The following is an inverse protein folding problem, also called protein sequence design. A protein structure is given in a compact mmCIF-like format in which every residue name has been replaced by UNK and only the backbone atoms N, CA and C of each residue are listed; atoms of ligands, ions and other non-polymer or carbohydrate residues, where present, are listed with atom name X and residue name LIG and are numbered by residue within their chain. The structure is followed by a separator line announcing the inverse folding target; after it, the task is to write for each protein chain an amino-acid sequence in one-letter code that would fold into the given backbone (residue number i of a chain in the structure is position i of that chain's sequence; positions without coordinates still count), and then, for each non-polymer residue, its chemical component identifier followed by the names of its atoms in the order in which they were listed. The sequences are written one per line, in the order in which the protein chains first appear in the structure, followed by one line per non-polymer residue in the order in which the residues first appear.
data_IF_075743552840
#
_entry.id   IF_075743552840
#
_cell.length_a   1.000
_cell.length_b   1.000
_cell.length_c   1.000
_cell.angle_alpha   90.00
_cell.angle_beta   90.00
_cell.angle_gamma   90.00
#
_symmetry.space_group_name_H-M   'P 1'
#
loop_
_entity.id
_entity.type
_entity.pdbx_description
1 polymer ?
#
# COMPACT_ATOMS: atom_id res chain seq x y z
N UNK A 1 24.84 -10.29 -5.45
CA UNK A 1 24.14 -9.16 -4.96
C UNK A 1 23.33 -9.37 -5.18
N UNK A 2 22.19 -9.42 -4.30
CA UNK A 2 20.66 -9.76 -4.88
C UNK A 2 20.09 -8.60 -5.35
N UNK A 3 18.98 -8.13 -6.13
CA UNK A 3 18.72 -7.37 -6.80
C UNK A 3 17.50 -7.57 -6.65
N UNK A 4 16.22 -6.34 -6.25
CA UNK A 4 14.75 -6.24 -6.60
C UNK A 4 14.12 -6.93 -7.70
N UNK A 5 15.01 -7.17 -8.91
CA UNK A 5 14.54 -8.06 -10.03
C UNK A 5 14.19 -9.79 -9.68
N UNK A 6 15.31 -10.27 -9.21
CA UNK A 6 15.61 -11.34 -8.58
C UNK A 6 14.65 -11.52 -7.21
N UNK A 7 14.08 -10.44 -6.38
CA UNK A 7 12.75 -10.87 -5.56
C UNK A 7 11.74 -11.01 -6.64
N UNK A 8 11.65 -10.69 -7.74
CA UNK A 8 10.30 -10.64 -8.77
C UNK A 8 9.26 -9.36 -8.58
N UNK A 9 9.97 -8.16 -8.10
CA UNK A 9 9.84 -6.51 -8.48
C UNK A 9 9.65 -6.43 -9.66
N UNK A 10 8.60 -5.99 -10.70
CA UNK A 10 8.08 -5.92 -11.66
C UNK A 10 9.37 -4.18 -11.86
N UNK A 11 9.95 -4.12 -13.26
CA UNK A 11 10.65 -3.00 -13.61
C UNK A 11 10.13 -1.59 -13.64
N UNK A 12 8.96 -1.57 -13.88
CA UNK A 12 8.76 -0.27 -13.73
C UNK A 12 8.62 0.59 -12.28
N UNK A 13 8.60 -0.55 -10.85
CA UNK A 13 9.20 0.03 -9.61
C UNK A 13 10.71 -0.22 -9.55
N UNK A 14 11.05 -0.86 -9.90
CA UNK A 14 12.74 -0.94 -10.17
C UNK A 14 12.97 0.37 -10.45
N UNK A 15 12.52 1.25 -11.63
CA UNK A 15 13.47 2.53 -12.36
C UNK A 15 12.78 3.70 -10.94
N UNK A 16 11.15 3.21 -10.22
CA UNK A 16 11.00 4.62 -9.27
C UNK A 16 12.34 4.22 -8.15
N UNK A 17 12.36 3.21 -7.57
CA UNK A 17 13.32 2.72 -6.68
C UNK A 17 14.73 3.29 -7.18
N UNK A 18 15.49 3.28 -8.10
CA UNK A 18 16.52 4.03 -8.63
C UNK A 18 16.62 5.12 -8.63
N UNK A 19 15.05 6.11 -9.15
CA UNK A 19 15.42 7.19 -8.72
C UNK A 19 15.35 7.72 -7.20
N UNK A 20 14.89 7.00 -6.50
CA UNK A 20 15.05 6.87 -5.04
C UNK A 20 15.97 7.06 -4.41
N UNK A 21 17.07 6.75 -4.95
CA UNK A 21 18.47 5.97 -4.68
C UNK A 21 18.61 4.75 -4.03
N UNK A 22 17.37 3.70 -4.04
CA UNK A 22 17.43 2.57 -3.56
C UNK A 22 17.56 1.59 -4.42
N UNK A 23 18.89 1.33 -4.24
CA UNK A 23 19.51 0.40 -5.64
C UNK A 23 19.89 -0.74 -5.35
N UNK A 24 19.49 -1.26 -3.60
CA UNK A 24 19.66 -2.72 -3.36
C UNK A 24 19.03 -2.76 -2.33
N UNK A 25 18.32 -4.38 -2.06
CA UNK A 25 17.05 -4.41 -0.95
C UNK A 25 18.41 -4.80 0.16
N UNK A 26 17.09 -3.80 1.28
CA UNK A 26 17.89 -4.35 2.38
C UNK A 26 17.71 -5.76 3.00
N UNK A 27 18.25 -6.45 4.34
CA UNK A 27 17.92 -7.50 4.49
C UNK A 27 16.60 -7.84 5.16
N UNK A 28 15.46 -7.03 5.42
CA UNK A 28 14.20 -7.08 5.93
C UNK A 28 13.87 -7.23 4.22
N UNK A 29 14.05 -6.57 3.41
CA UNK A 29 13.54 -6.76 2.16
C UNK A 29 13.77 -7.70 1.35
N UNK A 30 15.09 -8.47 1.46
CA UNK A 30 15.10 -9.78 1.26
C UNK A 30 14.68 -11.00 1.42
N UNK A 31 14.22 -10.80 2.32
CA UNK A 31 13.88 -11.97 3.34
C UNK A 31 11.75 -12.12 3.12
N UNK A 32 11.45 -10.94 3.30
CA UNK A 32 10.36 -10.57 2.94
C UNK A 32 9.58 -10.69 1.71
N UNK A 33 9.96 -9.83 0.94
CA UNK A 33 9.62 -9.29 -0.63
C UNK A 33 9.13 -10.79 -1.48
N UNK A 34 9.75 -11.77 -1.89
CA UNK A 34 9.39 -13.60 -2.16
C UNK A 34 8.93 -13.65 -0.95
N UNK A 35 8.61 -13.86 -0.32
CA UNK A 35 7.59 -15.01 0.46
C UNK A 35 6.35 -14.10 0.51
N UNK A 36 5.82 -12.73 0.37
CA UNK A 36 4.28 -11.67 0.09
C UNK A 36 4.20 -12.09 -1.46
N UNK A 37 5.22 -11.85 -2.66
CA UNK A 37 5.40 -12.29 -3.88
C UNK A 37 4.26 -13.71 -3.77
N UNK A 38 5.24 -14.63 -3.60
CA UNK A 38 5.13 -16.48 -4.02
C UNK A 38 3.96 -16.98 -3.35
N UNK A 39 3.79 -16.29 -2.04
CA UNK A 39 2.62 -17.19 -1.15
C UNK A 39 1.41 -15.93 -0.86
N UNK A 40 0.23 -17.11 -0.35
CA UNK A 40 -0.95 -16.37 0.66
C UNK A 40 -0.90 -16.43 2.15
N UNK A 41 0.51 -16.42 2.83
CA UNK A 41 0.36 -16.91 4.26
C UNK A 41 0.57 -15.43 4.70
N UNK A 42 0.01 -15.51 6.29
CA UNK A 42 0.63 -14.59 7.13
C UNK A 42 1.79 -14.37 7.43
N UNK A 43 1.90 -13.29 7.42
CA UNK A 43 3.92 -12.93 7.88
C UNK A 43 4.04 -11.98 8.98
N UNK A 44 5.01 -12.21 9.72
CA UNK A 44 5.36 -11.46 10.83
C UNK A 44 6.58 -10.87 10.55
N UNK A 45 7.02 -9.71 10.10
CA UNK A 45 8.01 -9.27 10.23
C UNK A 45 8.83 -8.21 11.27
N UNK A 46 9.45 -8.57 12.44
CA UNK A 46 10.34 -7.69 12.66
C UNK A 46 11.66 -7.14 12.24
N UNK A 47 11.42 -5.81 12.59
CA UNK A 47 12.64 -5.42 12.22
C UNK A 47 12.36 -3.43 12.93
N UNK A 48 14.20 -2.74 12.77
CA UNK A 48 13.71 -1.75 13.43
C UNK A 48 13.77 -0.75 12.24
N UNK A 49 13.54 0.40 12.99
CA UNK A 49 12.65 1.85 12.28
C UNK A 49 13.81 1.94 11.05
N UNK A 50 14.05 2.55 10.48
CA UNK A 50 14.68 3.04 9.38
C UNK A 50 15.54 1.70 8.28
N UNK A 51 14.83 0.37 8.90
CA UNK A 51 15.27 -0.36 7.89
C UNK A 51 14.78 -0.82 6.60
N UNK A 52 13.69 -0.03 5.87
CA UNK A 52 12.93 0.10 4.84
C UNK A 52 11.34 -1.18 4.65
N UNK A 53 10.95 -1.07 6.20
CA UNK A 53 10.00 -1.61 6.11
C UNK A 53 8.81 -1.69 5.49
N UNK A 54 8.42 -0.28 5.00
CA UNK A 54 7.64 0.55 4.31
C UNK A 54 7.75 -0.50 2.61
N UNK A 55 8.81 -0.06 2.31
CA UNK A 55 9.59 -1.13 0.91
C UNK A 55 8.85 -3.01 0.77
N UNK A 56 9.17 -2.96 1.60
CA UNK A 56 9.79 -4.77 2.29
C UNK A 56 7.93 -5.31 1.90
N UNK A 57 6.87 -4.47 2.62
CA UNK A 57 5.45 -4.63 2.53
C UNK A 57 4.93 -3.46 1.34
N UNK A 58 5.25 -3.33 1.21
CA UNK A 58 4.75 -2.13 0.05
C UNK A 58 4.86 -2.57 -1.59
N UNK A 59 5.83 -3.19 -1.51
CA UNK A 59 6.41 -3.25 -3.03
C UNK A 59 5.58 -4.58 -3.77
N UNK A 60 5.66 -5.68 -2.39
CA UNK A 60 4.67 -6.77 -2.71
C UNK A 60 3.52 -6.61 -3.33
N UNK A 61 2.68 -5.72 -1.91
CA UNK A 61 1.14 -5.52 -2.12
C UNK A 61 1.27 -4.91 -3.24
N UNK A 62 1.81 -3.71 -3.89
CA UNK A 62 2.14 -2.92 -4.77
C UNK A 62 1.97 -3.46 -6.47
N UNK A 63 2.66 -4.91 -6.39
CA UNK A 63 3.35 -5.30 -7.10
C UNK A 63 1.97 -6.91 -7.57
N UNK A 64 0.98 -7.16 -6.59
CA UNK A 64 -0.16 -7.90 -7.06
C UNK A 64 -1.39 -6.84 -7.53
N UNK A 65 -1.24 -5.78 -7.21
CA UNK A 65 -2.26 -4.95 -7.88
C UNK A 65 -2.61 -4.96 -9.66
N UNK A 66 -4.27 -5.54 -9.14
CA UNK A 66 -4.58 -5.16 -10.73
C UNK A 66 -4.96 -4.02 -10.95
N UNK A 67 -4.82 -3.04 -12.42
CA UNK A 67 -5.01 -1.45 -12.11
C UNK A 67 -6.39 -1.58 -12.84
N UNK A 68 -6.90 -2.45 -13.61
CA UNK A 68 -7.97 -2.35 -14.14
C UNK A 68 -9.60 -2.50 -13.23
N UNK A 69 -8.86 -2.79 -11.75
CA UNK A 69 -9.68 -3.68 -10.65
C UNK A 69 -10.47 -1.37 -10.06
N UNK A 70 -11.51 -0.93 -10.04
CA UNK A 70 -11.86 0.07 -9.21
C UNK A 70 -11.77 -0.05 -8.18
N UNK A 71 -11.34 -1.37 -7.26
CA UNK A 71 -11.91 -1.67 -5.58
C UNK A 71 -10.57 -1.70 -5.30
N UNK A 72 -10.92 -1.58 -3.69
CA UNK A 72 -9.41 -1.75 -3.16
C UNK A 72 -9.03 -2.92 -2.90
N UNK A 73 -7.66 -3.41 -3.33
CA UNK A 73 -7.43 -4.25 -3.50
C UNK A 73 -6.04 -5.04 -2.16
N UNK A 74 -5.93 -3.88 -1.44
CA UNK A 74 -4.58 -3.86 -0.48
C UNK A 74 -5.44 -2.69 0.72
N UNK A 75 -5.22 -3.04 1.90
CA UNK A 75 -5.52 -1.96 3.25
C UNK A 75 -4.04 -2.23 4.17
N UNK A 76 -3.84 -1.07 4.45
CA UNK A 76 -2.50 -0.65 5.27
C UNK A 76 -3.26 -0.03 6.55
N UNK A 77 -2.74 -0.63 7.66
CA UNK A 77 -3.19 -0.27 8.92
C UNK A 77 -1.97 1.02 9.41
N UNK A 78 -1.91 1.90 10.08
CA UNK A 78 -0.81 2.65 10.34
C UNK A 78 -1.44 3.68 11.87
N UNK A 79 -0.61 3.25 13.10
CA UNK A 79 -1.33 4.04 14.13
C UNK A 79 -1.37 5.44 14.20
N UNK A 80 -0.85 6.14 13.49
CA UNK A 80 -0.92 7.90 13.45
C UNK A 80 -0.80 8.53 11.94
N UNK A 81 -1.67 9.27 12.00
CA UNK A 81 -2.18 9.53 10.74
C UNK A 81 -0.81 10.74 10.46
N UNK A 82 0.33 11.01 10.73
CA UNK A 82 1.33 10.99 10.11
C UNK A 82 2.32 10.46 9.56
N UNK A 83 2.42 8.74 10.19
CA UNK A 83 2.47 7.96 9.55
C UNK A 83 1.92 7.41 8.14
N UNK A 84 0.50 7.24 8.00
CA UNK A 84 -0.80 7.24 7.65
C UNK A 84 0.02 8.10 6.05
N UNK A 85 0.30 9.24 6.33
CA UNK A 85 0.57 9.90 5.29
C UNK A 85 2.23 9.83 4.85
N UNK A 86 2.82 9.41 5.60
CA UNK A 86 4.65 9.16 4.81
C UNK A 86 4.15 7.42 4.27
N UNK A 87 3.25 6.66 4.05
CA UNK A 87 3.65 5.67 3.81
C UNK A 87 2.78 5.96 1.84
N UNK A 88 1.32 6.53 2.13
CA UNK A 88 0.99 7.10 1.01
C UNK A 88 2.05 7.46 0.52
N UNK A 89 2.49 8.60 0.80
CA UNK A 89 3.48 9.15 0.11
C UNK A 89 4.26 8.48 -0.52
N UNK A 90 5.17 7.27 0.16
CA UNK A 90 6.13 6.18 -0.35
C UNK A 90 6.04 5.46 -1.32
N UNK A 91 4.59 5.38 -1.14
CA UNK A 91 3.77 4.13 -1.87
C UNK A 91 3.97 5.01 -3.71
N UNK A 92 3.11 6.00 -3.54
CA UNK A 92 2.88 6.99 -4.53
C UNK A 92 3.76 6.83 -5.32
N UNK A 93 5.34 7.82 -4.87
CA UNK A 93 6.75 7.57 -5.09
C UNK A 93 7.30 6.51 -5.79
N UNK A 94 6.49 5.12 -5.60
CA UNK A 94 6.77 3.84 -6.30
C UNK A 94 6.12 3.65 -7.55
N UNK A 95 4.97 3.95 -7.94
CA UNK A 95 4.00 3.88 -8.41
C UNK A 95 4.28 4.81 -9.94
N UNK A 96 5.46 5.55 -9.81
CA UNK A 96 5.80 6.95 -10.46
C UNK A 96 5.44 6.35 -12.19
N UNK A 97 6.11 4.84 -12.45
CA UNK A 97 6.62 4.54 -13.53
C UNK A 97 5.52 3.19 -14.08
N UNK A 98 4.75 3.33 -13.59
CA UNK A 98 3.71 2.21 -14.05
C UNK A 98 2.33 2.82 -15.08
N UNK A 99 2.49 2.25 -16.27
CA UNK A 99 1.42 2.07 -17.24
C UNK A 99 0.10 2.60 -16.98
N UNK A 100 -0.15 1.83 -16.33
CA UNK A 100 -1.36 2.06 -15.90
C UNK A 100 -1.77 2.74 -14.13
N UNK A 101 -2.32 3.62 -13.99
CA UNK A 101 -2.25 4.55 -12.78
C UNK A 101 -2.45 3.91 -11.48
N UNK A 102 -2.32 3.62 -10.31
CA UNK A 102 -2.22 3.16 -9.17
C UNK A 102 -2.87 3.92 -7.81
N UNK A 103 -3.89 3.94 -7.60
CA UNK A 103 -4.56 5.04 -6.67
C UNK A 103 -4.45 4.50 -5.54
N UNK A 104 -4.11 5.36 -4.22
CA UNK A 104 -3.65 5.36 -3.11
C UNK A 104 -4.10 6.31 -2.65
N UNK A 105 -5.25 6.20 -1.83
CA UNK A 105 -5.65 6.85 -0.96
C UNK A 105 -5.57 6.76 0.68
N UNK A 106 -5.34 8.07 1.31
CA UNK A 106 -4.97 8.36 3.10
C UNK A 106 -6.27 8.53 3.88
N UNK A 107 -6.65 7.56 4.44
CA UNK A 107 -7.99 8.03 5.57
C UNK A 107 -7.42 7.92 7.07
N UNK A 108 -7.73 9.13 7.93
CA UNK A 108 -7.25 9.65 9.04
C UNK A 108 -7.76 10.52 10.06
N UNK A 109 -8.25 10.56 11.29
CA UNK A 109 -9.07 11.86 11.80
C UNK A 109 -8.25 13.16 11.33
N UNK A 110 -9.55 14.04 11.77
CA UNK A 110 -8.85 15.53 11.94
C UNK A 110 -9.39 15.87 10.46
N UNK A 111 -9.73 15.51 9.56
CA UNK A 111 -10.37 15.98 8.49
C UNK A 111 -11.70 15.61 8.04
N UNK A 112 -13.01 16.48 6.99
CA UNK A 112 -14.30 16.00 7.08
C UNK A 112 -14.41 14.94 6.92
N UNK A 113 -14.95 14.05 7.43
CA UNK A 113 -15.20 12.73 6.71
C UNK A 113 -15.67 12.04 5.05
N UNK A 114 -17.18 12.94 5.26
CA UNK A 114 -17.62 13.38 3.88
C UNK A 114 -16.41 13.41 2.80
N UNK A 115 -15.17 14.30 3.18
CA UNK A 115 -14.34 14.59 1.95
C UNK A 115 -13.46 12.87 1.53
N UNK A 116 -13.52 12.28 2.95
CA UNK A 116 -12.81 11.54 2.35
C UNK A 116 -13.54 10.28 1.75
N UNK A 117 -14.60 10.16 2.48
CA UNK A 117 -15.82 9.55 1.37
C UNK A 117 -15.73 9.53 -0.19
N UNK A 118 -16.22 11.28 -0.22
CA UNK A 118 -15.97 11.60 -1.56
C UNK A 118 -15.03 11.24 -2.94
N UNK A 119 -13.38 10.72 -1.95
CA UNK A 119 -12.16 10.46 -2.87
C UNK A 119 -12.55 8.73 -2.59
N UNK A 120 -13.09 8.21 -1.94
CA UNK A 120 -12.80 6.66 -2.15
C UNK A 120 -14.06 6.20 -2.81
N UNK A 121 -14.84 6.92 -3.53
CA UNK A 121 -15.63 7.14 -4.43
C UNK A 121 -15.38 6.60 -5.53
N UNK A 122 -14.31 7.52 -6.06
CA UNK A 122 -13.31 7.02 -7.24
C UNK A 122 -12.50 6.17 -7.33
N UNK A 123 -12.19 5.37 -8.65
CA UNK A 123 -11.35 3.83 -8.30
C UNK A 123 -9.96 4.05 -7.31
N UNK A 124 -10.26 3.13 -6.56
CA UNK A 124 -8.81 3.16 -5.48
C UNK A 124 -8.40 2.05 -5.33
N UNK A 125 -7.09 1.82 -5.30
CA UNK A 125 -6.68 0.30 -4.90
C UNK A 125 -5.62 -0.02 -3.76
N UNK A 126 -5.34 0.83 -3.23
CA UNK A 126 -4.81 1.06 -2.23
C UNK A 126 -5.20 2.10 -1.13
N UNK A 127 -5.55 1.53 0.17
CA UNK A 127 -6.06 2.35 1.47
C UNK A 127 -4.96 2.04 2.50
N UNK A 128 -4.41 3.22 2.66
CA UNK A 128 -3.44 3.44 4.56
C UNK A 128 -4.51 4.45 5.21
N UNK A 129 -4.88 3.54 6.51
CA UNK A 129 -5.57 4.55 7.40
C UNK A 129 -4.88 4.19 8.73
N UNK A 130 -5.89 5.10 9.45
CA UNK A 130 -5.91 4.93 11.02
C UNK A 130 -6.94 4.03 11.38
N UNK A 131 -7.10 3.08 12.47
CA UNK A 131 -8.04 2.21 12.72
C UNK A 131 -9.13 2.70 12.87
N UNK A 132 -9.14 3.74 13.71
CA UNK A 132 -10.81 4.70 14.36
C UNK A 132 -11.17 5.07 13.19
N UNK A 133 -10.80 5.96 12.46
CA UNK A 133 -11.49 6.29 11.16
C UNK A 133 -11.68 5.74 9.75
N UNK A 134 -11.19 4.33 9.76
CA UNK A 134 -11.19 3.29 8.84
C UNK A 134 -13.25 3.17 9.72
N UNK A 135 -12.77 2.46 10.63
CA UNK A 135 -14.29 2.30 11.60
C UNK A 135 -15.53 2.93 11.56
N UNK A 136 -15.22 4.14 11.33
CA UNK A 136 -16.13 5.58 11.11
C UNK A 136 -16.81 5.29 9.27
N UNK A 137 -15.65 5.02 8.58
CA UNK A 137 -16.28 4.95 7.43
C UNK A 137 -16.75 4.07 7.22
N UNK A 138 -16.75 2.64 7.72
CA UNK A 138 -17.30 0.89 7.79
C UNK A 138 -18.60 1.44 8.30
N UNK A 139 -18.74 2.09 9.47
CA UNK A 139 -19.89 1.73 10.61
C UNK A 139 -20.90 3.23 9.77
N UNK A 140 -20.62 4.30 9.25
CA UNK A 140 -21.09 5.59 8.51
C UNK A 140 -22.17 4.94 7.37
N UNK A 141 -22.15 3.98 6.60
CA UNK A 141 -23.42 3.36 6.23
C UNK A 141 -23.53 3.94 4.36
N UNK A 142 -22.05 4.00 3.85
CA UNK A 142 -22.18 4.40 2.59
C UNK A 142 -21.86 3.24 1.43
N UNK A 143 -23.16 2.36 0.94
CA UNK A 143 -23.10 1.16 0.59
C UNK A 143 -21.79 1.11 -0.54
N UNK A 144 -21.24 1.80 -0.94
CA UNK A 144 -19.99 1.93 -2.28
C UNK A 144 -18.70 2.12 -1.57
N UNK A 145 -19.06 2.43 -0.34
CA UNK A 145 -18.16 2.46 0.51
C UNK A 145 -17.14 1.14 1.12
N UNK A 146 -18.53 0.38 1.57
CA UNK A 146 -17.97 -0.52 2.00
C UNK A 146 -18.37 -1.81 0.96
N UNK A 147 -18.68 -1.74 -0.08
CA UNK A 147 -18.56 -2.54 -1.60
C UNK A 147 -17.07 -2.48 -2.09
N UNK A 148 -16.49 -1.34 -1.40
CA UNK A 148 -15.07 -1.19 -2.58
C UNK A 148 -14.02 -1.90 -1.34
N UNK A 149 -14.43 -2.01 0.05
CA UNK A 149 -13.67 -2.71 1.05
C UNK A 149 -14.24 -4.51 1.25
N UNK A 150 -14.72 -4.63 0.52
CA UNK A 150 -15.84 -5.93 0.86
C UNK A 150 -14.64 -7.62 0.33
N UNK A 151 -13.54 -7.05 -1.00
CA UNK A 151 -12.69 -7.96 -1.17
C UNK A 151 -11.18 -7.82 -0.43
N UNK A 152 -11.12 -6.56 0.35
CA UNK A 152 -9.66 -6.05 1.06
C UNK A 152 -9.96 -6.91 2.37
N UNK A 153 -11.14 -6.96 2.89
CA UNK A 153 -11.19 -7.70 4.54
C UNK A 153 -11.35 -9.30 4.10
N UNK A 154 -10.69 -10.03 3.16
CA UNK A 154 -10.73 -11.59 3.74
C UNK A 154 -9.39 -11.64 3.00
#
# INVERSE_FOLDING_TARGET
MITFKDLGIKNSYIKALKELQIKTPTAIQEKTIPVLIDSDVDFVGLAQTGTGKTAAYGLPALNKIDPQSALVQTLILSPTRELVQQIKQQLFKFTKYQTDKIFVEAVYGGEKIEKQIQRLQRPTHVVVATPGRLIDLIEKENARVKKQFQTALF
#
